data_IF_035998397775
#
_entry.id   IF_035998397775
#
_cell.length_a   1.000
_cell.length_b   1.000
_cell.length_c   1.000
_cell.angle_alpha   90.00
_cell.angle_beta   90.00
_cell.angle_gamma   90.00
#
_symmetry.space_group_name_H-M   'P 1'
#
loop_
_entity.id
_entity.type
_entity.pdbx_description
1 polymer ?
#
# COMPACT_ATOMS: atom_id res chain seq x y z
N UNK A 1 48.71 55.59 14.07
CA UNK A 1 50.13 54.95 14.26
C UNK A 1 49.51 53.91 15.38
N UNK A 2 49.93 52.79 14.62
CA UNK A 2 51.00 51.71 14.84
C UNK A 2 50.81 50.81 16.18
N UNK A 3 50.59 49.64 15.73
CA UNK A 3 50.75 48.52 16.85
C UNK A 3 49.88 47.50 16.25
N UNK A 4 51.01 46.82 15.27
CA UNK A 4 51.01 45.03 15.05
C UNK A 4 51.20 44.20 16.63
N UNK A 5 50.50 43.06 16.51
CA UNK A 5 50.50 41.97 17.14
C UNK A 5 50.00 40.44 16.40
N UNK A 6 50.98 39.99 15.30
CA UNK A 6 50.71 38.61 14.84
C UNK A 6 50.49 37.44 15.80
N UNK A 7 49.30 36.96 15.96
CA UNK A 7 49.31 35.73 16.82
C UNK A 7 49.13 34.75 16.06
N UNK A 8 49.80 33.40 16.06
CA UNK A 8 50.09 32.26 15.12
C UNK A 8 49.65 31.18 16.48
N UNK A 9 48.43 30.51 16.02
CA UNK A 9 47.45 29.32 16.41
C UNK A 9 47.86 27.98 15.73
N UNK A 10 49.21 27.19 16.28
CA UNK A 10 48.59 26.12 15.80
C UNK A 10 47.73 25.18 16.41
N UNK A 11 46.99 24.44 15.71
CA UNK A 11 45.85 23.77 15.85
C UNK A 11 46.92 22.37 16.61
N UNK A 12 46.13 22.28 18.04
CA UNK A 12 45.72 21.26 18.36
C UNK A 12 44.69 19.93 18.16
N UNK A 13 45.02 18.89 18.12
CA UNK A 13 43.83 17.61 17.09
C UNK A 13 42.86 17.53 18.55
N UNK A 14 41.45 17.49 18.09
CA UNK A 14 40.90 17.06 18.76
C UNK A 14 39.28 17.36 17.25
N UNK A 15 38.80 15.87 16.98
CA UNK A 15 38.30 15.69 15.83
C UNK A 15 37.12 16.18 15.33
N UNK A 16 36.14 16.41 16.84
CA UNK A 16 34.73 16.96 17.33
C UNK A 16 34.45 18.66 17.36
N UNK A 17 35.81 19.22 17.12
CA UNK A 17 35.31 20.95 17.11
C UNK A 17 35.03 21.70 15.95
N UNK A 18 35.49 21.02 15.03
CA UNK A 18 35.25 21.36 13.45
C UNK A 18 33.83 21.32 12.55
N UNK A 19 33.17 20.49 13.13
CA UNK A 19 32.13 20.14 12.01
C UNK A 19 30.70 21.33 12.86
N UNK A 20 30.88 21.32 14.30
CA UNK A 20 30.00 22.68 15.68
C UNK A 20 30.15 23.90 14.90
N UNK A 21 31.79 24.05 14.48
CA UNK A 21 31.72 25.68 14.19
C UNK A 21 31.82 25.92 12.51
N UNK A 22 31.64 25.20 11.80
CA UNK A 22 31.12 25.16 10.24
C UNK A 22 29.79 25.23 10.29
N UNK A 23 29.06 24.67 11.14
CA UNK A 23 27.60 25.08 11.34
C UNK A 23 27.21 26.11 11.36
N UNK A 24 27.77 26.80 12.54
CA UNK A 24 27.52 28.06 13.06
C UNK A 24 27.88 29.36 12.04
N UNK A 25 29.11 28.88 11.65
CA UNK A 25 29.24 29.64 10.57
C UNK A 25 28.07 29.75 9.04
N UNK A 26 28.01 28.65 8.61
CA UNK A 26 26.65 28.93 8.05
C UNK A 26 25.40 29.31 8.07
N UNK A 27 25.09 29.07 9.29
CA UNK A 27 23.82 30.38 10.29
C UNK A 27 24.18 31.64 10.04
N UNK A 28 25.00 31.60 10.53
CA UNK A 28 25.36 33.15 10.54
C UNK A 28 25.39 33.73 9.05
N UNK A 29 25.84 33.17 8.09
CA UNK A 29 26.05 33.72 6.92
C UNK A 29 23.97 33.53 5.94
N UNK A 30 23.76 33.11 6.91
CA UNK A 30 22.44 32.81 6.45
C UNK A 30 21.91 34.11 6.64
N UNK A 31 21.87 34.08 7.95
CA UNK A 31 20.68 35.17 8.88
C UNK A 31 21.45 36.54 8.38
N UNK A 32 22.40 36.62 7.81
CA UNK A 32 23.18 38.01 7.37
C UNK A 32 23.10 38.29 5.67
N UNK A 33 22.10 37.26 4.86
CA UNK A 33 21.48 37.42 3.80
C UNK A 33 20.42 37.64 4.04
N UNK A 34 19.21 37.30 4.77
CA UNK A 34 18.12 37.65 5.52
C UNK A 34 17.93 39.24 5.65
N UNK A 35 19.04 39.53 6.02
CA UNK A 35 18.92 41.30 6.56
C UNK A 35 19.13 42.41 5.17
N UNK A 36 19.57 41.67 4.38
CA UNK A 36 20.58 42.25 2.91
C UNK A 36 19.58 42.34 1.80
N UNK A 37 19.42 43.11 1.12
CA UNK A 37 18.54 43.44 -0.25
C UNK A 37 19.45 42.83 -1.55
N UNK A 38 18.53 41.91 -2.60
CA UNK A 38 19.10 41.47 -3.90
C UNK A 38 20.06 43.02 -4.57
N UNK A 39 21.38 42.71 -4.89
CA UNK A 39 21.63 43.89 -5.27
C UNK A 39 23.01 44.53 -4.69
N UNK A 40 23.24 44.48 -3.55
CA UNK A 40 24.21 44.95 -2.94
C UNK A 40 25.68 44.37 -2.86
N UNK A 41 26.93 44.94 -2.98
CA UNK A 41 28.00 43.85 -2.82
C UNK A 41 27.89 43.09 -2.13
N UNK A 42 27.91 43.46 -0.79
CA UNK A 42 27.70 42.75 0.20
C UNK A 42 26.68 41.69 0.30
N UNK A 43 25.83 41.59 -0.22
CA UNK A 43 25.34 40.25 -0.51
C UNK A 43 25.92 39.41 -1.57
N UNK A 44 25.91 39.66 -2.49
CA UNK A 44 27.11 38.48 -3.25
C UNK A 44 28.33 38.08 -2.51
N UNK A 45 28.67 38.92 -1.51
CA UNK A 45 29.94 38.47 -1.22
C UNK A 45 29.74 36.76 0.07
N UNK A 46 28.28 37.41 1.34
CA UNK A 46 28.24 36.59 2.23
C UNK A 46 27.29 35.36 0.89
N UNK A 47 26.71 35.74 -0.02
CA UNK A 47 26.05 34.10 -1.04
C UNK A 47 27.83 33.92 -1.35
N UNK A 48 28.31 34.37 -1.81
CA UNK A 48 29.75 33.25 -1.97
C UNK A 48 30.47 32.49 -0.83
N UNK A 49 30.20 33.39 0.58
CA UNK A 49 30.62 32.68 1.50
C UNK A 49 30.35 31.07 2.27
N UNK A 50 28.95 31.75 2.18
CA UNK A 50 27.99 30.15 2.32
C UNK A 50 27.69 29.46 1.10
N UNK A 51 27.78 29.74 0.18
CA UNK A 51 28.34 28.49 -1.02
C UNK A 51 29.20 27.92 -0.82
N UNK A 52 30.68 28.37 -0.36
CA UNK A 52 31.99 27.89 -0.26
C UNK A 52 31.60 27.13 0.96
N UNK A 53 30.92 27.31 2.40
CA UNK A 53 31.31 26.99 4.15
C UNK A 53 29.87 25.37 3.33
N UNK A 54 28.99 25.50 2.39
CA UNK A 54 27.92 24.70 1.99
C UNK A 54 28.85 23.44 1.56
N UNK A 55 29.44 23.81 0.36
CA UNK A 55 30.57 22.98 -0.15
C UNK A 55 31.18 22.20 0.38
N UNK A 56 31.84 23.21 1.62
CA UNK A 56 33.28 22.55 2.45
C UNK A 56 31.97 21.38 2.89
N UNK A 57 31.15 21.51 3.71
CA UNK A 57 29.94 20.65 4.60
C UNK A 57 29.94 19.47 3.47
N UNK A 58 29.65 19.74 2.41
CA UNK A 58 29.33 19.05 1.28
C UNK A 58 30.49 18.11 1.11
N UNK A 59 31.74 18.22 0.95
CA UNK A 59 32.75 17.76 0.81
C UNK A 59 33.08 16.36 2.27
N UNK A 60 33.21 17.27 3.08
CA UNK A 60 33.59 16.89 4.45
C UNK A 60 32.50 15.62 3.97
N UNK A 61 31.47 15.85 3.82
CA UNK A 61 30.97 14.24 4.05
C UNK A 61 30.87 13.22 2.55
N UNK A 62 31.76 13.67 1.90
CA UNK A 62 31.97 13.04 0.50
C UNK A 62 33.53 12.20 1.03
N UNK A 63 34.07 13.06 1.90
CA UNK A 63 35.81 12.66 1.96
C UNK A 63 35.53 11.69 3.35
N UNK A 64 34.59 11.05 3.90
CA UNK A 64 34.32 10.07 4.87
C UNK A 64 34.45 8.74 4.02
N UNK A 65 35.06 8.40 2.81
CA UNK A 65 35.35 7.04 2.15
C UNK A 65 37.27 6.69 2.36
N UNK A 66 37.28 5.50 2.64
CA UNK A 66 38.61 5.16 3.36
C UNK A 66 39.19 4.84 1.94
N UNK A 67 40.50 5.36 1.96
CA UNK A 67 41.30 4.63 0.75
C UNK A 67 41.72 3.25 0.54
N UNK A 68 41.36 2.75 -0.70
CA UNK A 68 42.47 1.81 -1.00
C UNK A 68 42.94 0.33 -0.13
N UNK A 69 42.22 -0.52 0.68
CA UNK A 69 42.48 -1.73 0.24
C UNK A 69 41.56 -2.62 0.07
N UNK A 70 41.89 -3.08 -1.27
CA UNK A 70 40.79 -3.92 -1.90
C UNK A 70 39.21 -3.95 -1.63
N UNK A 71 38.58 -3.12 -2.70
CA UNK A 71 36.66 -3.34 -2.07
C UNK A 71 36.85 -4.70 -2.85
N UNK A 72 36.71 -5.51 -1.74
CA UNK A 72 35.53 -6.60 -1.55
C UNK A 72 34.40 -5.77 -1.22
N UNK A 73 33.46 -5.69 -1.96
CA UNK A 73 32.16 -4.65 -2.02
C UNK A 73 31.76 -5.30 -0.36
N UNK A 74 31.86 -4.52 0.75
CA UNK A 74 30.84 -4.41 1.82
C UNK A 74 29.39 -4.59 1.19
N UNK A 75 28.77 -5.37 1.09
CA UNK A 75 27.59 -5.50 0.71
C UNK A 75 26.74 -5.10 2.07
N UNK A 76 26.36 -3.80 2.23
CA UNK A 76 25.61 -3.61 3.63
C UNK A 76 24.10 -4.10 3.44
N UNK A 77 24.02 -5.69 3.63
CA UNK A 77 23.07 -6.80 4.03
C UNK A 77 21.68 -5.99 4.68
N UNK A 78 21.91 -4.99 5.59
CA UNK A 78 20.68 -3.70 6.30
C UNK A 78 20.12 -3.34 4.88
N UNK A 79 21.18 -2.49 4.30
CA UNK A 79 20.72 -1.44 3.37
C UNK A 79 19.41 -2.25 2.17
N UNK A 80 20.13 -3.49 1.68
CA UNK A 80 19.53 -4.02 0.83
C UNK A 80 18.64 -4.72 1.23
N UNK A 81 18.59 -4.84 2.65
CA UNK A 81 17.27 -5.70 2.73
C UNK A 81 16.30 -4.41 2.98
N UNK A 82 16.56 -3.18 3.36
CA UNK A 82 15.65 -2.46 3.53
C UNK A 82 15.17 -1.99 1.77
N UNK A 83 16.14 -1.84 0.99
CA UNK A 83 15.44 -1.42 -0.31
C UNK A 83 14.95 -2.57 -0.68
N UNK A 84 14.94 -4.09 -0.65
CA UNK A 84 14.40 -4.82 -1.31
C UNK A 84 12.80 -4.85 -0.54
N UNK A 85 12.89 -4.50 0.99
CA UNK A 85 11.48 -4.29 1.21
C UNK A 85 10.91 -2.82 0.46
N UNK A 86 11.35 -1.80 0.73
CA UNK A 86 10.96 -0.68 0.03
C UNK A 86 10.53 -0.88 -1.56
N UNK A 87 10.95 -1.67 -2.46
CA UNK A 87 10.50 -2.29 -3.52
C UNK A 87 9.37 -3.02 -3.78
N UNK A 88 9.16 -3.86 -2.41
CA UNK A 88 8.03 -4.80 -1.96
C UNK A 88 6.59 -3.66 -2.07
N UNK A 89 6.86 -3.23 -1.22
CA UNK A 89 5.83 -2.12 -1.21
C UNK A 89 5.38 -1.22 -1.74
N UNK A 90 5.72 -0.90 -2.63
CA UNK A 90 5.60 0.37 -3.74
C UNK A 90 4.80 -0.58 -4.51
N UNK A 91 4.54 -1.73 -4.74
CA UNK A 91 3.07 -2.51 -5.56
C UNK A 91 2.01 -3.17 -4.44
N UNK A 92 2.10 -2.91 -3.16
CA UNK A 92 0.92 -2.72 -1.98
C UNK A 92 0.44 -1.67 -2.26
N UNK A 93 -1.36 -1.44 -1.42
CA UNK A 93 -1.71 0.03 -0.88
C UNK A 93 -0.59 1.07 -0.04
N UNK A 94 -0.78 2.29 -0.16
CA UNK A 94 0.50 3.08 0.56
C UNK A 94 0.35 2.65 2.06
N UNK A 95 -1.31 2.58 2.58
CA UNK A 95 -1.14 1.74 4.17
C UNK A 95 -2.06 0.75 4.66
N UNK A 96 -1.62 0.30 5.56
CA UNK A 96 -1.84 -0.98 6.23
C UNK A 96 -2.20 -0.30 7.68
N UNK A 97 -3.20 -0.99 7.81
CA UNK A 97 -3.33 -1.74 9.70
C UNK A 97 -2.40 -2.59 10.30
N UNK A 98 -1.66 -2.40 11.10
CA UNK A 98 -1.06 -2.96 11.83
C UNK A 98 -2.17 -3.81 12.87
N UNK A 99 -2.51 -5.25 12.84
CA UNK A 99 -3.45 -5.95 13.19
C UNK A 99 -3.27 -6.21 14.70
N UNK A 100 -2.22 -6.03 15.42
CA UNK A 100 -1.84 -6.77 16.55
C UNK A 100 -1.96 -5.25 17.69
N UNK A 101 -1.47 -3.74 16.69
CA UNK A 101 -1.57 -2.71 17.65
C UNK A 101 -2.72 -1.92 16.83
N UNK A 102 -3.11 -2.35 15.91
CA UNK A 102 -4.21 -1.37 15.68
C UNK A 102 -3.83 -0.36 15.44
N UNK A 103 -2.67 0.04 15.00
CA UNK A 103 -2.38 1.65 14.25
C UNK A 103 -2.12 1.35 12.54
N UNK A 104 -2.54 2.48 12.26
CA UNK A 104 -2.43 2.51 10.44
C UNK A 104 -0.90 2.62 10.51
N UNK A 105 -0.30 2.19 8.97
CA UNK A 105 1.33 2.57 9.04
C UNK A 105 1.03 2.44 7.33
N UNK A 106 1.94 4.06 7.24
CA UNK A 106 2.70 4.46 5.80
C UNK A 106 3.58 3.34 5.83
N UNK A 107 4.13 3.02 4.41
CA UNK A 107 5.63 2.20 3.99
C UNK A 107 6.27 2.49 4.87
N UNK A 108 7.00 3.89 5.32
CA UNK A 108 7.87 4.01 6.19
C UNK A 108 8.05 3.25 7.60
N UNK A 109 6.31 3.33 8.20
CA UNK A 109 6.28 2.66 9.01
C UNK A 109 6.29 1.38 9.41
N UNK A 110 5.98 0.47 8.26
CA UNK A 110 5.77 -0.85 7.57
C UNK A 110 7.44 -0.95 7.77
N UNK A 111 7.98 -0.46 7.06
CA UNK A 111 9.64 -0.61 6.64
C UNK A 111 10.34 -0.72 8.37
N UNK A 112 9.72 0.42 9.28
CA UNK A 112 10.79 0.72 10.16
C UNK A 112 10.00 -0.42 11.33
N UNK A 113 8.74 -1.32 11.55
CA UNK A 113 7.97 -2.09 12.11
C UNK A 113 9.05 -3.64 11.93
N UNK A 114 9.37 -3.94 10.29
CA UNK A 114 10.58 -4.67 10.13
C UNK A 114 11.79 -4.82 10.65
N UNK A 115 12.36 -3.65 10.55
CA UNK A 115 13.52 -3.41 11.01
C UNK A 115 13.99 -3.69 12.54
N UNK A 116 12.58 -3.91 13.05
CA UNK A 116 12.96 -3.37 14.53
C UNK A 116 12.59 -5.64 15.38
N UNK A 117 12.09 -5.68 13.67
CA UNK A 117 10.84 -6.92 14.24
C UNK A 117 12.48 -8.63 14.49
N UNK A 118 11.90 -9.39 15.49
CA UNK A 118 12.28 -10.68 15.20
C UNK A 118 13.06 -11.52 14.24
N UNK A 119 11.88 -10.95 13.04
CA UNK A 119 11.82 -11.80 11.48
C UNK A 119 13.32 -11.30 10.58
N UNK A 120 12.94 -9.94 11.31
CA UNK A 120 14.61 -9.22 10.74
C UNK A 120 15.70 -9.47 11.37
N UNK A 121 15.84 -10.04 12.81
CA UNK A 121 17.05 -10.15 13.47
C UNK A 121 17.58 -11.22 13.00
N UNK A 122 16.68 -12.75 13.02
CA UNK A 122 16.48 -13.85 12.33
C UNK A 122 17.08 -14.07 10.74
N UNK A 123 16.53 -13.08 10.08
CA UNK A 123 17.30 -12.82 8.51
C UNK A 123 18.65 -12.27 8.48
N UNK A 124 18.91 -11.44 9.53
CA UNK A 124 20.12 -11.18 9.09
C UNK A 124 21.50 -12.27 10.17
N UNK A 125 20.83 -13.14 10.90
CA UNK A 125 21.89 -13.92 11.34
C UNK A 125 21.56 -15.03 10.52
N UNK A 126 20.59 -15.62 9.81
CA UNK A 126 20.78 -16.60 8.80
C UNK A 126 21.67 -16.27 7.33
N UNK A 127 21.47 -14.99 6.92
CA UNK A 127 22.29 -14.31 5.82
C UNK A 127 23.32 -14.04 6.14
N UNK A 128 24.27 -14.34 7.44
CA UNK A 128 25.55 -14.64 7.74
C UNK A 128 26.02 -15.40 7.84
N UNK A 129 25.46 -16.98 7.01
CA UNK A 129 25.87 -17.80 7.10
C UNK A 129 25.76 -18.88 5.64
N UNK A 130 24.90 -17.65 4.37
CA UNK A 130 24.35 -18.19 3.47
C UNK A 130 25.86 -17.20 2.31
N UNK A 131 26.05 -18.06 1.21
CA UNK A 131 26.56 -17.59 0.45
C UNK A 131 25.68 -16.50 -0.28
N UNK A 132 26.05 -15.23 -1.34
CA UNK A 132 25.77 -14.33 -1.94
C UNK A 132 24.32 -14.16 -2.87
N UNK A 133 23.90 -15.68 -3.46
CA UNK A 133 22.92 -15.77 -4.30
C UNK A 133 21.86 -16.55 -3.38
N UNK A 134 21.99 -17.43 -2.68
CA UNK A 134 21.14 -17.67 -1.30
C UNK A 134 20.64 -16.64 -0.59
N UNK A 135 21.58 -15.80 -0.36
CA UNK A 135 21.22 -14.60 0.81
C UNK A 135 20.06 -13.30 -0.30
N UNK A 136 20.20 -13.37 -1.06
CA UNK A 136 19.45 -12.67 -1.85
C UNK A 136 18.09 -13.42 -2.23
N UNK A 137 17.91 -14.56 -2.27
CA UNK A 137 17.17 -15.66 -2.39
C UNK A 137 16.04 -15.46 -1.45
N UNK A 138 16.90 -15.37 -0.25
CA UNK A 138 16.38 -15.79 1.30
C UNK A 138 15.49 -14.02 1.80
N UNK A 139 16.51 -13.15 1.26
CA UNK A 139 15.86 -11.47 1.78
C UNK A 139 14.75 -11.67 0.98
N UNK A 140 14.63 -11.61 0.03
CA UNK A 140 13.42 -11.04 -1.05
C UNK A 140 12.07 -12.32 -0.32
N UNK A 141 12.40 -13.88 -0.01
CA UNK A 141 10.96 -14.69 0.11
C UNK A 141 10.58 -14.07 1.62
N UNK A 142 11.70 -13.90 3.05
CA UNK A 142 11.24 -13.32 4.02
C UNK A 142 10.83 -11.96 3.81
N UNK A 143 10.83 -10.81 2.93
CA UNK A 143 10.48 -9.85 3.08
C UNK A 143 8.87 -10.00 2.52
N UNK A 144 9.22 -10.89 1.38
CA UNK A 144 7.70 -11.37 0.93
C UNK A 144 6.69 -11.96 2.08
N UNK A 145 7.19 -12.23 3.00
CA UNK A 145 6.49 -13.51 3.50
C UNK A 145 5.88 -12.70 4.73
N UNK A 146 7.12 -11.49 4.86
CA UNK A 146 6.57 -10.33 6.34
C UNK A 146 5.58 -9.02 5.63
N UNK A 147 6.13 -8.84 4.59
CA UNK A 147 4.60 -7.79 4.25
C UNK A 147 3.15 -8.95 3.31
N UNK A 148 3.02 -9.42 3.74
CA UNK A 148 1.84 -10.24 3.03
C UNK A 148 0.48 -9.67 3.99
N UNK A 149 -0.20 -9.15 3.00
CA UNK A 149 -1.45 -8.36 3.74
C UNK A 149 -3.20 -8.84 3.36
N UNK A 150 -3.87 -8.88 4.02
CA UNK A 150 -5.26 -9.76 4.30
C UNK A 150 -6.03 -7.95 3.59
N UNK A 151 -6.89 -8.42 2.48
CA UNK A 151 -8.09 -7.34 2.63
C UNK A 151 -9.43 -7.81 3.05
N UNK A 152 -10.18 -6.40 3.20
CA UNK A 152 -11.32 -6.83 3.70
C UNK A 152 -11.83 -6.16 2.54
N UNK A 153 -13.27 -7.12 2.15
CA UNK A 153 -14.11 -7.14 1.13
C UNK A 153 -15.23 -7.09 1.40
N UNK A 154 -16.44 -5.96 1.66
CA UNK A 154 -17.60 -6.00 2.44
C UNK A 154 -18.61 -4.78 2.10
N UNK A 155 -20.19 -4.79 2.58
CA UNK A 155 -20.42 -3.86 1.82
C UNK A 155 -20.31 -2.67 3.29
N UNK A 156 -20.46 -1.42 2.91
CA UNK A 156 -20.31 -0.22 3.75
C UNK A 156 -21.54 0.00 4.64
N UNK A 157 -21.36 -0.22 5.78
CA UNK A 157 -22.65 0.02 6.34
C UNK A 157 -22.40 1.59 7.19
N UNK A 158 -23.61 1.17 8.56
CA UNK A 158 -23.45 2.77 9.13
C UNK A 158 -22.02 3.10 9.85
N UNK A 159 -21.45 4.48 10.42
CA UNK A 159 -20.19 4.64 10.78
C UNK A 159 -19.06 3.63 10.73
N UNK A 160 -18.69 3.95 9.32
CA UNK A 160 -17.73 3.45 8.27
C UNK A 160 -16.38 4.27 8.77
N UNK A 161 -15.02 3.95 9.79
CA UNK A 161 -13.85 4.82 9.47
C UNK A 161 -13.52 5.57 8.71
N UNK A 162 -12.99 6.78 8.17
CA UNK A 162 -12.18 7.06 6.88
C UNK A 162 -11.10 7.24 7.83
N UNK A 163 -10.30 7.39 6.61
CA UNK A 163 -8.88 7.23 7.11
C UNK A 163 -8.48 8.41 8.24
N UNK A 164 -9.14 9.98 7.96
CA UNK A 164 -8.81 10.82 9.17
C UNK A 164 -9.28 10.68 10.75
N UNK A 165 -10.42 9.78 10.41
CA UNK A 165 -11.06 9.45 12.07
C UNK A 165 -10.42 8.25 12.58
N UNK A 166 -9.44 7.40 11.93
CA UNK A 166 -8.46 6.93 12.39
C UNK A 166 -6.73 6.74 12.27
N UNK A 167 -6.19 8.15 12.12
CA UNK A 167 -5.13 7.91 11.18
C UNK A 167 -4.49 8.81 13.28
N UNK A 168 -3.16 8.06 13.09
CA UNK A 168 -2.88 8.67 14.77
C UNK A 168 -3.22 7.81 15.70
N UNK A 169 -4.26 7.05 15.26
CA UNK A 169 -5.15 6.43 16.42
C UNK A 169 -4.74 5.41 16.59
N UNK A 170 -4.88 4.32 18.09
CA UNK A 170 -5.22 3.24 17.97
C UNK A 170 -6.59 2.64 17.75
N UNK A 171 -6.93 1.97 16.77
CA UNK A 171 -8.78 1.79 16.77
C UNK A 171 -8.95 0.83 17.83
N UNK A 172 -8.10 0.01 18.50
CA UNK A 172 -8.58 -0.65 19.66
C UNK A 172 -9.22 -0.37 21.06
N UNK A 173 -8.57 1.29 20.93
CA UNK A 173 -9.09 2.33 22.25
C UNK A 173 -10.16 2.93 21.98
N UNK A 174 -10.91 2.92 20.42
CA UNK A 174 -11.59 3.61 20.03
C UNK A 174 -13.10 2.81 20.20
N UNK A 175 -14.57 3.38 20.41
CA UNK A 175 -15.51 2.58 20.58
C UNK A 175 -16.00 1.75 19.80
N UNK A 176 -16.25 1.06 19.65
CA UNK A 176 -16.72 -0.55 19.23
C UNK A 176 -18.22 -0.45 18.62
N UNK A 177 -18.57 0.80 17.90
CA UNK A 177 -19.75 0.57 17.25
C UNK A 177 -19.49 0.94 15.68
N UNK A 178 -20.52 0.00 15.48
CA UNK A 178 -20.86 0.08 13.54
C UNK A 178 -19.60 -0.27 12.91
N UNK A 179 -19.14 0.11 12.06
CA UNK A 179 -18.82 0.00 11.00
C UNK A 179 -17.08 -0.01 11.88
N UNK A 180 -16.60 1.02 13.01
CA UNK A 180 -15.57 0.40 13.79
C UNK A 180 -15.20 -0.73 14.33
N UNK A 181 -16.36 -1.05 15.15
CA UNK A 181 -16.90 -2.52 15.45
C UNK A 181 -16.28 -3.72 14.51
N UNK A 182 -16.68 -3.28 13.24
CA UNK A 182 -16.41 -4.24 12.00
C UNK A 182 -14.72 -4.22 12.09
N UNK A 183 -14.52 -3.07 11.75
CA UNK A 183 -12.78 -2.64 11.62
C UNK A 183 -11.95 -3.55 12.99
N UNK A 184 -12.39 -3.48 13.74
CA UNK A 184 -11.45 -3.97 15.36
C UNK A 184 -11.98 -5.80 14.74
N UNK A 185 -13.12 -6.31 14.41
CA UNK A 185 -13.27 -7.86 14.20
C UNK A 185 -12.68 -8.13 12.81
N UNK A 186 -12.16 -7.21 12.13
CA UNK A 186 -11.60 -7.76 10.74
C UNK A 186 -10.55 -7.96 11.22
N UNK A 187 -8.99 -6.80 11.71
CA UNK A 187 -8.02 -6.59 12.55
C UNK A 187 -7.83 -8.14 12.91
N UNK A 188 -8.78 -8.48 14.34
CA UNK A 188 -8.81 -9.54 15.08
C UNK A 188 -8.84 -10.42 14.35
N UNK A 189 -9.56 -10.83 13.37
CA UNK A 189 -9.54 -12.53 12.01
C UNK A 189 -8.25 -12.21 11.73
N UNK A 190 -8.05 -11.19 11.20
CA UNK A 190 -6.73 -11.21 9.99
C UNK A 190 -5.68 -11.75 10.95
N UNK A 191 -5.57 -11.01 12.18
CA UNK A 191 -4.40 -11.21 12.93
C UNK A 191 -4.26 -12.63 13.53
N UNK A 192 -5.61 -13.61 13.50
CA UNK A 192 -5.94 -14.99 14.00
C UNK A 192 -5.38 -16.12 12.76
N UNK A 193 -5.67 -15.09 11.85
CA UNK A 193 -5.13 -15.97 10.30
C UNK A 193 -3.62 -15.53 9.97
N UNK A 194 -2.90 -14.87 11.06
CA UNK A 194 -1.42 -14.66 11.13
C UNK A 194 -0.81 -13.54 10.26
N UNK A 195 -1.73 -13.08 9.96
CA UNK A 195 -1.69 -11.75 9.53
C UNK A 195 -1.17 -10.47 10.02
N UNK A 196 -0.33 -9.56 10.05
CA UNK A 196 0.34 -8.57 11.14
C UNK A 196 -0.17 -7.32 9.73
N UNK A 197 -0.46 -7.46 8.94
CA UNK A 197 -1.35 -6.21 7.58
C UNK A 197 -2.17 -6.39 7.26
N UNK A 198 -3.36 -5.80 7.65
CA UNK A 198 -4.79 -5.46 7.35
C UNK A 198 -5.20 -4.24 5.87
N UNK A 199 -5.87 -4.21 4.94
CA UNK A 199 -6.10 -3.15 3.95
C UNK A 199 -7.79 -3.43 4.19
N UNK A 200 -8.19 -1.88 4.51
CA UNK A 200 -9.69 -1.71 4.38
C UNK A 200 -9.73 -0.49 3.36
N UNK A 201 -10.68 -0.34 2.44
CA UNK A 201 -10.78 0.66 1.55
C UNK A 201 -11.50 1.73 2.28
N UNK A 202 -11.90 1.77 2.85
CA UNK A 202 -12.49 3.18 3.84
C UNK A 202 -11.90 4.18 4.39
N UNK A 203 -10.93 2.83 5.14
CA UNK A 203 -10.08 3.49 6.16
C UNK A 203 -8.46 3.96 5.66
N UNK A 204 -7.98 2.55 4.43
CA UNK A 204 -6.40 2.65 4.23
C UNK A 204 -6.45 3.87 2.78
N UNK A 205 -7.21 4.17 2.44
CA UNK A 205 -7.14 5.07 0.70
C UNK A 205 -7.75 6.82 1.20
N UNK A 206 -6.71 7.50 1.10
CA UNK A 206 -6.98 8.89 1.24
C UNK A 206 -8.19 9.09 0.17
N UNK A 207 -9.15 9.25 0.66
CA UNK A 207 -10.75 9.32 -0.41
C UNK A 207 -10.07 11.60 0.08
N UNK A 208 -9.65 12.09 0.24
CA UNK A 208 -9.82 13.99 0.23
C UNK A 208 -8.36 14.01 -0.80
N UNK A 209 -7.68 12.73 -1.42
CA UNK A 209 -6.61 13.17 -2.43
C UNK A 209 -7.16 12.75 -3.76
N UNK A 210 -7.11 13.60 -4.35
CA UNK A 210 -8.07 13.09 -5.70
C UNK A 210 -6.81 12.30 -6.24
N UNK A 211 -5.53 12.50 -6.49
CA UNK A 211 -4.62 11.45 -7.18
C UNK A 211 -4.80 10.24 -6.51
N UNK A 212 -4.36 10.12 -5.25
CA UNK A 212 -4.35 8.95 -4.29
C UNK A 212 -6.08 7.74 -4.65
N UNK A 213 -7.04 8.50 -4.68
CA UNK A 213 -8.36 7.98 -4.85
C UNK A 213 -8.07 7.56 -6.48
N UNK A 214 -7.89 8.05 -7.30
CA UNK A 214 -7.75 7.74 -8.64
C UNK A 214 -6.66 6.57 -9.02
N UNK A 215 -5.28 6.55 -8.35
CA UNK A 215 -4.49 5.48 -8.39
C UNK A 215 -5.18 4.16 -7.51
N UNK A 216 -5.62 4.91 -6.17
CA UNK A 216 -6.58 3.24 -5.63
C UNK A 216 -7.39 2.43 -6.14
N UNK A 217 -8.38 3.56 -7.41
CA UNK A 217 -8.99 2.82 -7.94
C UNK A 217 -9.04 2.16 -9.54
N UNK A 218 -7.70 2.55 -10.09
CA UNK A 218 -7.04 1.90 -10.99
C UNK A 218 -6.24 0.81 -10.19
N UNK A 219 -5.78 0.75 -9.24
CA UNK A 219 -5.17 -0.16 -8.18
C UNK A 219 -5.58 -1.11 -7.77
N UNK A 220 -6.78 -1.37 -7.68
CA UNK A 220 -7.56 -1.76 -6.33
C UNK A 220 -7.69 -3.65 -6.62
N UNK A 221 -7.66 -3.67 -8.05
CA UNK A 221 -8.10 -5.21 -8.44
C UNK A 221 -6.70 -6.31 -8.07
N UNK A 222 -5.44 -5.33 -8.73
CA UNK A 222 -4.09 -5.39 -8.42
C UNK A 222 -3.86 -5.50 -6.86
N UNK A 223 -4.02 -4.62 -5.86
CA UNK A 223 -4.30 -5.36 -4.74
C UNK A 223 -5.22 -5.86 -3.51
N UNK A 224 -5.69 -6.45 -4.07
CA UNK A 224 -6.96 -7.84 -4.04
C UNK A 224 -6.12 -8.90 -4.75
N UNK A 225 -5.55 -8.96 -6.05
CA UNK A 225 -4.66 -10.30 -6.40
C UNK A 225 -3.56 -10.24 -5.41
N UNK A 226 -3.15 -9.26 -4.94
CA UNK A 226 -1.60 -9.53 -4.50
C UNK A 226 -1.65 -9.81 -2.94
N UNK A 227 -3.16 -10.01 -2.77
CA UNK A 227 -3.58 -9.81 -1.15
C UNK A 227 -3.12 -11.35 -1.02
N UNK A 228 -3.05 -11.66 0.35
CA UNK A 228 -2.25 -13.26 0.79
C UNK A 228 -3.50 -14.03 1.15
N UNK A 229 -4.99 -13.15 1.75
CA UNK A 229 -5.98 -13.49 1.79
C UNK A 229 -7.02 -12.42 1.67
N UNK A 230 -8.16 -12.36 0.63
CA UNK A 230 -9.10 -11.68 1.13
C UNK A 230 -10.87 -12.28 1.94
N UNK A 231 -10.90 -11.59 2.68
CA UNK A 231 -12.07 -11.82 4.11
C UNK A 231 -13.30 -10.53 3.41
N UNK A 232 -14.08 -11.65 3.04
CA UNK A 232 -15.59 -11.30 2.92
C UNK A 232 -16.50 -11.52 4.13
N UNK A 233 -16.47 -10.02 4.42
CA UNK A 233 -17.66 -10.24 5.79
C UNK A 233 -19.32 -9.79 4.90
N UNK A 234 -19.60 -10.86 5.56
CA UNK A 234 -20.81 -10.76 4.73
C UNK A 234 -22.35 -10.61 6.03
N UNK A 235 -22.61 -9.31 6.15
CA UNK A 235 -23.10 -8.52 7.26
C UNK A 235 -24.87 -8.76 7.14
N UNK A 236 -25.15 -9.62 6.22
CA UNK A 236 -26.59 -9.73 5.96
C UNK A 236 -26.60 -11.41 6.22
N UNK A 237 -25.36 -12.23 6.36
CA UNK A 237 -25.83 -13.25 6.52
C UNK A 237 -25.73 -14.02 7.52
N UNK A 238 -26.96 -14.14 8.25
CA UNK A 238 -27.04 -15.35 9.11
C UNK A 238 -26.17 -16.59 9.75
N UNK A 239 -25.56 -17.43 10.78
CA UNK A 239 -25.01 -18.82 10.46
C UNK A 239 -25.40 -20.14 9.48
N UNK A 240 -27.14 -19.55 9.50
CA UNK A 240 -27.67 -20.57 9.03
C UNK A 240 -28.11 -20.19 7.40
N UNK A 241 -27.91 -18.96 6.62
CA UNK A 241 -27.95 -18.13 5.56
C UNK A 241 -26.81 -18.62 4.67
N UNK A 242 -27.67 -18.58 3.32
CA UNK A 242 -26.88 -18.55 1.91
C UNK A 242 -26.52 -17.68 1.50
N UNK A 243 -25.42 -17.58 0.45
CA UNK A 243 -24.76 -16.91 -0.52
C UNK A 243 -25.67 -15.94 -1.58
N UNK A 244 -26.66 -16.32 -1.97
CA UNK A 244 -27.42 -16.51 -2.97
C UNK A 244 -28.52 -14.94 -1.80
N UNK A 245 -28.87 -14.89 -0.70
CA UNK A 245 -29.43 -14.26 0.04
C UNK A 245 -28.66 -12.35 0.11
N UNK A 246 -26.97 -12.73 -0.02
CA UNK A 246 -26.40 -11.16 0.55
C UNK A 246 -26.81 -10.60 -0.37
N UNK A 247 -26.63 -9.47 -0.33
CA UNK A 247 -26.52 -8.02 -0.91
C UNK A 247 -24.68 -7.78 -1.66
N UNK A 248 -24.05 -8.59 -0.52
CA UNK A 248 -22.74 -8.34 -1.09
C UNK A 248 -22.40 -8.81 -2.49
N UNK A 249 -23.46 -9.95 -3.33
CA UNK A 249 -23.00 -10.25 -4.58
C UNK A 249 -23.62 -9.61 -5.19
N UNK A 250 -24.66 -8.14 -4.89
CA UNK A 250 -25.36 -6.92 -5.77
C UNK A 250 -24.40 -5.84 -5.71
N UNK A 251 -23.17 -5.55 -5.00
CA UNK A 251 -22.69 -4.61 -5.17
C UNK A 251 -21.49 -4.70 -6.61
N UNK A 252 -21.39 -3.55 -6.81
CA UNK A 252 -20.51 -3.50 -8.28
C UNK A 252 -18.99 -3.67 -7.99
N UNK A 253 -18.42 -3.12 -7.05
CA UNK A 253 -16.89 -3.48 -6.63
C UNK A 253 -17.00 -4.93 -6.09
N UNK A 254 -17.30 -5.89 -5.14
CA UNK A 254 -16.86 -6.70 -4.69
C UNK A 254 -16.91 -7.58 -6.15
N UNK A 255 -17.01 -7.74 -7.30
CA UNK A 255 -16.87 -8.35 -8.34
C UNK A 255 -15.68 -9.00 -8.76
N UNK A 256 -14.76 -7.55 -8.83
CA UNK A 256 -13.30 -7.99 -8.71
C UNK A 256 -12.85 -8.32 -7.57
N UNK A 257 -13.19 -8.33 -6.18
CA UNK A 257 -13.35 -8.42 -4.80
C UNK A 257 -13.33 -9.90 -4.73
N UNK A 258 -14.15 -10.67 -5.59
CA UNK A 258 -14.64 -12.03 -5.62
C UNK A 258 -13.58 -12.64 -6.76
N UNK A 259 -12.99 -11.77 -7.77
CA UNK A 259 -12.38 -12.65 -8.66
C UNK A 259 -11.05 -12.07 -8.75
N UNK A 260 -10.53 -11.43 -8.15
CA UNK A 260 -9.44 -10.71 -8.16
C UNK A 260 -8.25 -11.83 -6.67
N UNK A 261 -9.12 -12.49 -6.07
CA UNK A 261 -8.27 -12.93 -5.29
C UNK A 261 -7.66 -14.15 -5.06
N UNK A 262 -6.43 -15.20 -4.61
CA UNK A 262 -6.33 -16.45 -4.75
C UNK A 262 -7.47 -17.05 -4.10
N UNK A 263 -7.28 -16.46 -2.85
CA UNK A 263 -7.63 -16.79 -1.17
C UNK A 263 -8.67 -16.00 -1.00
N UNK A 264 -9.96 -16.81 -0.27
CA UNK A 264 -10.79 -15.94 0.04
C UNK A 264 -11.59 -16.80 1.36
N UNK A 265 -11.81 -16.34 2.53
CA UNK A 265 -12.30 -16.56 3.45
C UNK A 265 -13.91 -15.92 3.86
N UNK A 266 -15.25 -16.68 3.32
CA UNK A 266 -16.39 -15.55 3.91
C UNK A 266 -16.66 -15.94 5.59
N UNK A 267 -17.22 -14.55 6.23
CA UNK A 267 -17.60 -14.36 7.42
C UNK A 267 -18.76 -14.37 7.67
N UNK A 268 -19.60 -14.61 8.70
CA UNK A 268 -20.93 -14.22 8.38
C UNK A 268 -21.31 -13.32 9.38
N UNK A 269 -22.38 -12.37 9.40
CA UNK A 269 -22.39 -11.54 10.30
C UNK A 269 -22.20 -11.74 11.52
N UNK A 270 -21.81 -12.44 12.36
CA UNK A 270 -20.77 -12.90 13.70
C UNK A 270 -19.45 -13.07 13.51
N UNK A 271 -19.00 -12.93 12.80
CA UNK A 271 -17.81 -12.67 11.99
C UNK A 271 -17.06 -14.70 12.60
N UNK A 272 -18.54 -15.27 12.23
CA UNK A 272 -17.67 -17.16 12.28
C UNK A 272 -17.56 -17.67 10.82
N UNK A 273 -16.67 -18.28 10.28
CA UNK A 273 -16.48 -19.09 9.36
C UNK A 273 -18.08 -19.56 8.57
N UNK A 274 -18.16 -19.05 7.43
CA UNK A 274 -19.19 -19.36 6.65
C UNK A 274 -19.80 -21.14 6.59
N UNK A 275 -20.80 -21.11 7.17
CA UNK A 275 -21.01 -22.71 7.29
C UNK A 275 -20.36 -23.28 8.21
N UNK A 276 -19.23 -22.75 9.08
CA UNK A 276 -18.23 -23.57 9.77
C UNK A 276 -17.19 -24.56 8.73
N UNK A 277 -16.97 -23.89 7.36
CA UNK A 277 -16.27 -24.30 6.65
C UNK A 277 -14.85 -24.04 7.14
N UNK A 278 -14.27 -25.09 7.65
CA UNK A 278 -12.46 -24.48 7.89
C UNK A 278 -11.44 -24.78 7.43
N UNK A 279 -11.78 -24.62 5.62
CA UNK A 279 -11.08 -25.05 4.27
C UNK A 279 -10.03 -23.36 4.59
N UNK A 280 -8.98 -23.71 4.63
CA UNK A 280 -8.21 -21.98 4.13
C UNK A 280 -8.32 -21.67 3.12
N UNK A 281 -8.82 -21.86 2.28
CA UNK A 281 -9.68 -21.46 1.16
C UNK A 281 -11.01 -21.74 0.50
N UNK A 282 -11.86 -20.42 0.58
CA UNK A 282 -13.47 -21.00 0.42
C UNK A 282 -13.41 -21.26 -1.44
N UNK A 283 -12.24 -20.68 -2.09
CA UNK A 283 -12.14 -21.34 -3.53
C UNK A 283 -11.92 -22.85 -3.73
N UNK A 284 -10.61 -23.33 -3.07
CA UNK A 284 -10.65 -24.40 -3.17
C UNK A 284 -11.85 -25.43 -3.00
N UNK A 285 -12.84 -25.08 -2.10
CA UNK A 285 -13.89 -26.06 -1.85
C UNK A 285 -14.74 -26.22 -2.39
N UNK A 286 -14.61 -27.94 -2.52
CA UNK A 286 -16.18 -28.11 -3.94
C UNK A 286 -17.40 -27.29 -3.63
N UNK A 287 -18.52 -27.22 -2.23
CA UNK A 287 -19.47 -27.56 -1.74
C UNK A 287 -19.44 -25.49 -1.46
N UNK A 288 -18.08 -24.92 -1.67
CA UNK A 288 -18.29 -23.40 -1.31
C UNK A 288 -18.33 -22.83 -3.21
N UNK A 289 -17.79 -23.68 -3.85
CA UNK A 289 -17.58 -23.19 -5.32
C UNK A 289 -19.43 -23.23 -5.89
N UNK A 290 -19.82 -24.62 -5.73
CA UNK A 290 -21.00 -24.95 -6.33
C UNK A 290 -21.99 -23.56 -5.71
N UNK A 291 -22.05 -23.55 -4.38
CA UNK A 291 -23.48 -22.16 -3.91
C UNK A 291 -22.38 -20.79 -4.77
N UNK A 292 -21.42 -20.22 -4.85
CA UNK A 292 -20.91 -19.68 -5.58
C UNK A 292 -21.31 -19.25 -6.99
N UNK A 293 -20.95 -20.84 -7.38
CA UNK A 293 -21.74 -20.53 -8.76
C UNK A 293 -23.01 -20.02 -8.93
N UNK A 294 -23.86 -21.04 -8.18
CA UNK A 294 -25.51 -20.51 -7.68
C UNK A 294 -25.65 -19.14 -7.48
N UNK A 295 -25.03 -18.20 -6.68
CA UNK A 295 -25.16 -17.41 -6.19
C UNK A 295 -24.73 -16.16 -7.66
N UNK A 296 -23.88 -16.98 -7.93
CA UNK A 296 -23.12 -15.34 -8.66
C UNK A 296 -23.47 -15.71 -10.61
N UNK A 297 -23.56 -16.72 -11.32
CA UNK A 297 -23.66 -17.61 -12.16
C UNK A 297 -22.11 -17.32 -12.99
N UNK A 298 -21.14 -17.39 -12.16
CA UNK A 298 -20.12 -17.34 -12.50
C UNK A 298 -19.73 -19.05 -12.47
N UNK A 299 -18.87 -19.57 -13.85
CA UNK A 299 -18.55 -20.60 -13.25
C UNK A 299 -17.36 -20.98 -12.71
N UNK A 300 -17.53 -22.05 -11.96
CA UNK A 300 -16.08 -22.29 -11.01
C UNK A 300 -14.87 -21.93 -11.63
N UNK A 301 -14.20 -22.38 -13.15
CA UNK A 301 -13.55 -22.34 -13.68
C UNK A 301 -12.97 -20.87 -13.28
N UNK A 302 -13.53 -19.68 -13.15
CA UNK A 302 -13.34 -18.02 -13.11
C UNK A 302 -13.02 -17.51 -11.99
N UNK A 303 -14.06 -18.22 -10.95
CA UNK A 303 -13.67 -18.31 -9.40
C UNK A 303 -12.52 -18.52 -8.76
N UNK A 304 -12.11 -19.74 -9.05
CA UNK A 304 -10.59 -20.20 -8.87
C UNK A 304 -9.52 -19.97 -9.26
N UNK A 305 -9.50 -19.46 -10.60
CA UNK A 305 -8.44 -18.64 -11.30
C UNK A 305 -8.44 -18.06 -12.33
N UNK A 306 -9.22 -16.79 -12.25
CA UNK A 306 -9.40 -15.55 -12.88
C UNK A 306 -8.30 -15.25 -13.61
N UNK A 307 -8.28 -14.86 -14.93
CA UNK A 307 -7.44 -13.46 -15.52
C UNK A 307 -8.34 -12.74 -16.06
N UNK A 308 -7.69 -11.38 -15.83
CA UNK A 308 -7.93 -10.10 -16.54
C UNK A 308 -7.58 -9.78 -17.94
N UNK A 309 -8.28 -9.58 -18.79
CA UNK A 309 -8.41 -8.94 -20.57
C UNK A 309 -9.91 -9.09 -20.72
N UNK A 310 -9.52 -9.76 -21.86
CA UNK A 310 -10.48 -9.43 -22.71
C UNK A 310 -11.31 -10.36 -23.29
N UNK A 311 -10.94 -11.86 -23.08
CA UNK A 311 -11.63 -13.00 -23.35
C UNK A 311 -12.70 -13.09 -22.70
N UNK A 312 -14.31 -13.85 -22.99
CA UNK A 312 -15.44 -13.53 -22.27
C UNK A 312 -15.95 -12.64 -22.02
N UNK A 313 -15.89 -11.30 -22.95
CA UNK A 313 -16.04 -10.45 -22.56
C UNK A 313 -17.47 -10.38 -22.08
N UNK A 314 -18.55 -10.42 -22.85
CA UNK A 314 -20.15 -10.50 -22.75
C UNK A 314 -20.12 -11.24 -21.25
N UNK A 315 -19.92 -12.54 -21.02
CA UNK A 315 -19.78 -13.14 -19.75
C UNK A 315 -19.49 -12.45 -18.33
N UNK A 316 -18.30 -11.53 -18.48
CA UNK A 316 -18.30 -10.35 -17.52
C UNK A 316 -18.73 -8.95 -17.21
N UNK A 317 -19.43 -8.36 -18.65
CA UNK A 317 -20.81 -7.53 -18.18
C UNK A 317 -21.68 -8.88 -17.92
N UNK A 318 -21.95 -9.67 -18.10
CA UNK A 318 -22.90 -10.17 -17.46
C UNK A 318 -22.85 -10.51 -16.14
N UNK A 319 -22.01 -11.10 -15.77
CA UNK A 319 -21.68 -11.34 -13.89
C UNK A 319 -21.98 -9.91 -13.30
N UNK A 320 -21.51 -8.16 -13.63
CA UNK A 320 -21.71 -7.29 -13.48
C UNK A 320 -23.06 -6.89 -13.87
N UNK A 321 -24.18 -7.07 -14.96
CA UNK A 321 -25.64 -6.37 -14.92
C UNK A 321 -26.44 -6.07 -13.90
N UNK A 322 -26.61 -7.37 -12.65
CA UNK A 322 -27.44 -7.34 -11.55
C UNK A 322 -26.97 -6.65 -10.23
N UNK A 323 -25.58 -6.02 -10.52
CA UNK A 323 -24.49 -5.09 -9.34
C UNK A 323 -24.76 -3.66 -9.78
N UNK A 324 -25.21 -3.09 -8.16
CA UNK A 324 -25.14 -2.07 -7.97
C UNK A 324 -23.63 -1.25 -7.55
N UNK A 325 -23.71 0.50 -7.78
CA UNK A 325 -22.56 1.05 -7.50
C UNK A 325 -23.23 2.15 -6.34
N UNK A 326 -22.69 2.69 -5.97
CA UNK A 326 -23.39 4.36 -4.97
C UNK A 326 -22.71 5.29 -5.74
N UNK A 327 -22.09 5.65 -6.46
CA UNK A 327 -21.72 6.31 -7.51
C UNK A 327 -21.98 5.81 -8.84
N UNK A 328 -22.45 6.88 -9.63
CA UNK A 328 -22.77 6.43 -10.47
C UNK A 328 -21.85 5.84 -11.81
N UNK A 329 -20.99 6.61 -11.62
CA UNK A 329 -19.91 6.16 -12.52
C UNK A 329 -19.18 5.08 -12.20
N UNK A 330 -19.25 4.55 -10.66
CA UNK A 330 -18.59 3.16 -10.35
C UNK A 330 -19.26 1.91 -11.51
N UNK A 331 -20.14 1.95 -11.95
CA UNK A 331 -20.55 1.21 -12.77
C UNK A 331 -19.51 0.47 -13.84
N UNK A 332 -18.83 1.19 -14.13
CA UNK A 332 -17.64 1.63 -15.41
C UNK A 332 -16.43 1.45 -14.52
N UNK A 333 -15.81 2.18 -13.54
CA UNK A 333 -14.87 1.98 -12.67
C UNK A 333 -14.32 0.61 -12.46
N UNK A 334 -15.35 -0.17 -11.41
CA UNK A 334 -15.37 -1.05 -10.95
C UNK A 334 -14.88 -2.78 -12.09
N UNK A 335 -14.91 -2.75 -13.51
CA UNK A 335 -14.69 -3.26 -14.41
C UNK A 335 -13.14 -3.01 -14.59
N UNK A 336 -12.45 -1.92 -14.21
CA UNK A 336 -11.48 -1.42 -15.31
C UNK A 336 -10.20 -2.98 -14.60
N UNK A 337 -10.12 -3.30 -13.63
CA UNK A 337 -9.69 -4.64 -13.30
C UNK A 337 -10.06 -5.71 -14.07
N UNK A 338 -11.08 -6.01 -14.03
CA UNK A 338 -11.30 -7.04 -14.47
C UNK A 338 -11.47 -7.40 -16.00
N UNK A 339 -11.29 -5.88 -16.80
CA UNK A 339 -10.62 -5.83 -18.30
C UNK A 339 -9.65 -6.08 -18.60
N UNK A 340 -8.47 -5.09 -17.22
CA UNK A 340 -7.35 -5.27 -17.42
C UNK A 340 -6.99 -4.02 -18.42
N UNK A 341 -7.85 -2.98 -18.01
CA UNK A 341 -8.48 -2.07 -19.06
C UNK A 341 -7.71 -0.27 -17.79
N UNK A 342 -7.16 0.64 -18.25
CA UNK A 342 -6.19 1.55 -17.77
C UNK A 342 -7.34 3.07 -18.70
N UNK A 343 -7.94 3.90 -17.89
CA UNK A 343 -8.72 4.78 -18.34
C UNK A 343 -9.03 5.95 -16.85
N UNK A 344 -8.59 7.36 -17.63
CA UNK A 344 -9.02 8.02 -16.73
C UNK A 344 -10.45 8.05 -15.33
N UNK A 345 -10.55 8.48 -14.84
CA UNK A 345 -11.64 8.09 -13.57
C UNK A 345 -11.93 10.41 -13.27
N UNK A 346 -12.96 9.99 -13.78
CA UNK A 346 -13.80 11.26 -14.27
C UNK A 346 -14.98 11.36 -13.07
N UNK A 347 -15.04 11.24 -12.43
CA UNK A 347 -16.48 11.45 -11.27
C UNK A 347 -16.95 12.87 -11.58
N UNK A 348 -18.14 12.78 -11.96
CA UNK A 348 -19.25 14.38 -12.94
C UNK A 348 -19.04 13.65 -13.71
N UNK A 349 -18.91 12.83 -14.49
CA UNK A 349 -18.92 12.20 -15.88
C UNK A 349 -20.06 11.78 -16.44
N UNK A 350 -21.33 11.30 -15.32
CA UNK A 350 -22.39 10.48 -15.76
C UNK A 350 -21.88 9.14 -15.64
N UNK A 351 -23.23 8.29 -15.25
CA UNK A 351 -23.04 6.60 -15.40
C UNK A 351 -22.60 6.52 -16.97
N UNK A 352 -23.30 6.73 -17.80
CA UNK A 352 -23.22 6.50 -19.17
C UNK A 352 -22.29 7.26 -20.08
N UNK A 353 -21.39 8.32 -19.72
CA UNK A 353 -20.40 8.50 -20.50
C UNK A 353 -19.61 7.49 -19.99
N UNK A 354 -18.86 7.63 -18.70
CA UNK A 354 -18.06 6.74 -17.84
C UNK A 354 -18.42 5.07 -18.48
N UNK A 355 -19.53 4.38 -18.65
CA UNK A 355 -19.86 2.92 -19.31
C UNK A 355 -19.54 3.34 -21.25
N UNK A 356 -20.08 4.31 -21.56
CA UNK A 356 -19.88 4.48 -23.30
C UNK A 356 -18.25 4.44 -23.55
N UNK A 357 -16.86 5.10 -22.62
CA UNK A 357 -15.88 5.07 -22.65
C UNK A 357 -15.59 3.82 -22.41
N UNK A 358 -16.33 2.65 -21.20
CA UNK A 358 -15.26 1.32 -21.23
C UNK A 358 -15.93 0.80 -22.14
N UNK A 359 -17.22 0.65 -22.78
CA UNK A 359 -17.61 -0.66 -23.72
C UNK A 359 -16.58 -0.29 -25.33
N UNK A 360 -16.37 0.81 -25.36
CA UNK A 360 -15.66 1.40 -26.53
C UNK A 360 -14.16 0.77 -26.45
N UNK A 361 -13.92 1.21 -25.47
CA UNK A 361 -12.47 0.12 -24.95
C UNK A 361 -12.27 -1.19 -25.06
N UNK A 362 -13.24 -1.54 -24.39
CA UNK A 362 -13.54 -2.96 -24.74
C UNK A 362 -14.11 -3.96 -26.14
N UNK A 363 -15.40 -3.36 -26.66
CA UNK A 363 -15.02 -3.39 -28.26
C UNK A 363 -13.90 -3.62 -29.30
N UNK A 364 -13.13 -2.02 -28.71
CA UNK A 364 -12.24 -1.82 -29.30
C UNK A 364 -10.93 -2.51 -29.37
N UNK A 365 -10.66 -3.24 -28.20
CA UNK A 365 -9.63 -4.33 -27.85
C UNK A 365 -10.15 -5.96 -28.11
N UNK A 366 -11.49 -6.36 -27.78
CA UNK A 366 -12.17 -7.73 -28.02
C UNK A 366 -12.75 -7.86 -29.75
N UNK A 367 -12.90 -7.00 -30.38
CA UNK A 367 -13.84 -6.88 -31.32
C UNK A 367 -15.46 -8.08 -31.23
N UNK A 368 -15.35 -7.82 -30.12
CA UNK A 368 -16.67 -8.67 -29.91
C UNK A 368 -17.94 -7.38 -29.37
N UNK A 369 -18.78 -7.76 -30.72
CA UNK A 369 -20.22 -6.09 -30.11
C UNK A 369 -21.07 -6.89 -29.45
N UNK A 370 -21.24 -8.35 -29.29
CA UNK A 370 -22.28 -8.89 -28.50
C UNK A 370 -22.46 -8.35 -27.13
N UNK A 371 -21.42 -7.91 -26.42
CA UNK A 371 -21.45 -7.38 -25.28
C UNK A 371 -22.47 -5.75 -25.62
N UNK A 372 -23.30 -5.49 -26.47
CA UNK A 372 -24.33 -4.47 -26.58
C UNK A 372 -25.79 -5.19 -26.36
N UNK A 373 -26.16 -6.29 -25.74
CA UNK A 373 -26.66 -7.88 -25.38
C UNK A 373 -27.12 -7.15 -23.51
N UNK A 374 -25.79 -6.13 -23.09
CA UNK A 374 -25.57 -6.42 -21.55
C UNK A 374 -26.64 -5.27 -21.13
#
# INVERSE_FOLDING_TARGET
MLGHATAVLRPSGHPDRGETDLDEAIACEQEALQLLTSGDPCYEEYRRCLIAYLQIKTRSQVTTLPSNSSPAANFDIKQVIRDVAFEKLKAIPPRLLHTVTGFLCNRDAQISHFMHSQEYDQLLSSCATCDPSQQMKLIRAEVSKYFRFVTLSHRWGEGEPLLRDIEDKNVYSMSAKDGLGKLQAFCAVACEQGYLWAWSDTCCIDKGSSAELQEAIGSMFAWYRRSALAIVYLSDVPNTGSFGSSEWFRRGWTLQELLAPRRILFYTRNWSLYKNRTSSNHKADAAMLEELEGATGIESRFLTNFSPGMNDARSRLQWASLRRTTRPEDIAYSLFGVFNIHLPILYGESAENALGRLLVEVIGQSGDISILDW
#
